data_IF_566414459394
#
_entry.id   IF_566414459394
#
_cell.length_a   1.000
_cell.length_b   1.000
_cell.length_c   1.000
_cell.angle_alpha   90.00
_cell.angle_beta   90.00
_cell.angle_gamma   90.00
#
_symmetry.space_group_name_H-M   'P 1'
#
loop_
_entity.id
_entity.type
_entity.pdbx_description
1 polymer ?
#
# COMPACT_ATOMS: atom_id res chain seq x y z
N UNK A 1 0.93 46.10 -108.33
CA UNK A 1 0.52 47.29 -106.76
C UNK A 1 0.26 46.48 -105.77
N UNK A 2 0.47 46.60 -104.75
CA UNK A 2 0.03 46.68 -103.00
C UNK A 2 -0.04 45.17 -102.77
N UNK A 3 1.10 44.95 -101.79
CA UNK A 3 1.19 45.14 -100.34
C UNK A 3 0.24 43.92 -99.76
N UNK A 4 1.05 42.55 -98.92
CA UNK A 4 0.64 42.11 -97.77
C UNK A 4 1.82 41.76 -97.24
N UNK A 5 3.36 42.08 -96.75
CA UNK A 5 3.84 41.63 -95.41
C UNK A 5 3.12 41.93 -94.41
N UNK A 6 2.56 41.02 -93.60
CA UNK A 6 2.32 41.40 -92.41
C UNK A 6 2.98 40.35 -91.29
N UNK A 7 2.95 40.67 -90.56
CA UNK A 7 2.83 39.99 -88.73
C UNK A 7 4.36 38.34 -88.78
N UNK A 8 5.66 39.18 -88.53
CA UNK A 8 6.52 38.25 -87.77
C UNK A 8 7.28 39.45 -86.49
N UNK A 9 6.75 40.62 -86.17
CA UNK A 9 7.74 41.27 -85.17
C UNK A 9 6.89 41.19 -84.13
N UNK A 10 6.82 40.16 -83.31
CA UNK A 10 6.31 40.09 -81.71
C UNK A 10 7.14 39.34 -80.98
N UNK A 11 7.42 38.19 -81.90
CA UNK A 11 8.18 36.70 -81.02
C UNK A 11 9.29 37.34 -79.68
N UNK A 12 10.09 37.77 -80.10
CA UNK A 12 11.75 38.05 -79.31
C UNK A 12 11.37 38.20 -77.98
N UNK A 13 10.28 39.05 -77.81
CA UNK A 13 10.11 39.55 -76.43
C UNK A 13 9.35 38.43 -75.33
N UNK A 14 8.85 37.53 -76.19
CA UNK A 14 8.48 36.51 -75.57
C UNK A 14 8.80 35.19 -75.28
N UNK A 15 10.04 34.62 -76.18
CA UNK A 15 10.85 34.02 -76.21
C UNK A 15 12.04 34.13 -74.90
N UNK A 16 12.20 35.94 -74.89
CA UNK A 16 13.10 35.84 -73.79
C UNK A 16 12.48 35.56 -71.90
N UNK A 17 11.30 35.64 -72.25
CA UNK A 17 10.36 35.82 -71.07
C UNK A 17 10.36 34.24 -70.66
N UNK A 18 10.05 33.66 -72.28
CA UNK A 18 9.70 31.73 -71.59
C UNK A 18 11.34 31.52 -71.20
N UNK A 19 12.34 31.60 -71.70
CA UNK A 19 13.89 31.25 -71.61
C UNK A 19 14.19 32.22 -69.50
N UNK A 20 13.76 33.21 -69.86
CA UNK A 20 14.19 33.54 -68.23
C UNK A 20 13.10 32.25 -67.19
N UNK A 21 12.06 32.51 -67.47
CA UNK A 21 10.87 31.38 -66.27
C UNK A 21 11.64 29.87 -66.42
N UNK A 22 12.35 29.77 -67.88
CA UNK A 22 12.54 28.39 -67.39
C UNK A 22 13.81 28.18 -66.62
N UNK A 23 14.90 29.21 -66.95
CA UNK A 23 16.00 29.44 -65.73
C UNK A 23 15.69 29.09 -64.58
N UNK A 24 14.87 30.15 -64.41
CA UNK A 24 14.08 29.89 -62.81
C UNK A 24 13.04 28.97 -62.22
N UNK A 25 12.58 27.87 -63.57
CA UNK A 25 12.42 26.87 -63.04
C UNK A 25 13.44 26.06 -62.91
N UNK A 26 14.24 26.04 -63.47
CA UNK A 26 15.17 24.65 -63.34
C UNK A 26 15.76 25.48 -61.79
N UNK A 27 16.38 26.20 -61.97
CA UNK A 27 16.72 27.18 -60.32
C UNK A 27 16.09 26.36 -58.77
N UNK A 28 15.17 26.61 -59.44
CA UNK A 28 13.82 26.02 -58.27
C UNK A 28 14.27 24.51 -58.16
N UNK A 29 14.14 23.60 -58.84
CA UNK A 29 14.19 22.56 -59.22
C UNK A 29 15.52 21.62 -58.54
N UNK A 30 16.48 22.61 -58.36
CA UNK A 30 18.01 22.03 -58.11
C UNK A 30 17.51 22.55 -56.45
N UNK A 31 17.15 23.49 -56.01
CA UNK A 31 16.73 24.42 -54.70
C UNK A 31 16.09 22.98 -54.04
N UNK A 32 14.58 22.45 -54.64
CA UNK A 32 14.13 21.39 -54.00
C UNK A 32 14.75 20.42 -53.68
N UNK A 33 15.32 19.99 -55.15
CA UNK A 33 16.18 18.51 -54.32
C UNK A 33 17.03 18.67 -53.97
N UNK A 34 18.05 19.67 -53.74
CA UNK A 34 18.89 19.65 -52.98
C UNK A 34 17.97 19.58 -51.41
N UNK A 35 17.29 20.42 -50.99
CA UNK A 35 16.10 20.39 -49.76
C UNK A 35 15.41 18.90 -49.50
N UNK A 36 15.28 18.19 -50.53
CA UNK A 36 14.44 16.89 -50.46
C UNK A 36 16.25 15.55 -50.32
N UNK A 37 17.00 16.14 -50.39
CA UNK A 37 18.14 15.58 -50.35
C UNK A 37 18.84 15.84 -48.94
N UNK A 38 19.10 16.96 -48.21
CA UNK A 38 18.98 17.31 -46.57
C UNK A 38 18.23 16.78 -45.80
N UNK A 39 17.11 16.94 -46.20
CA UNK A 39 16.02 16.83 -45.14
C UNK A 39 15.89 14.90 -45.29
N UNK A 40 16.03 14.59 -46.28
CA UNK A 40 16.61 12.59 -46.39
C UNK A 40 17.49 12.07 -45.33
N UNK A 41 18.97 12.61 -45.59
CA UNK A 41 19.82 12.69 -44.41
C UNK A 41 19.54 13.06 -43.31
N UNK A 42 19.13 14.27 -42.92
CA UNK A 42 18.67 14.35 -41.53
C UNK A 42 17.60 13.38 -40.53
N UNK A 43 16.57 12.72 -41.77
CA UNK A 43 16.08 11.77 -41.41
C UNK A 43 16.44 10.48 -40.86
N UNK A 44 17.52 10.10 -41.99
CA UNK A 44 18.31 9.07 -41.73
C UNK A 44 19.31 9.18 -40.50
N UNK A 45 19.91 10.23 -40.18
CA UNK A 45 20.39 10.05 -38.77
C UNK A 45 19.65 10.05 -37.78
N UNK A 46 18.40 11.04 -37.60
CA UNK A 46 17.70 11.17 -36.42
C UNK A 46 16.83 9.12 -36.34
N UNK A 47 17.20 9.05 -37.42
CA UNK A 47 16.53 6.93 -37.21
C UNK A 47 17.72 5.96 -37.13
N UNK A 48 19.12 6.83 -37.66
CA UNK A 48 20.09 5.88 -36.69
C UNK A 48 20.82 6.34 -35.41
N UNK A 49 20.03 7.45 -35.06
CA UNK A 49 20.48 7.91 -33.21
C UNK A 49 18.99 6.94 -32.38
N UNK A 50 18.07 7.22 -33.77
CA UNK A 50 16.75 6.52 -32.34
C UNK A 50 17.33 4.96 -32.16
N UNK A 51 17.90 4.20 -33.47
CA UNK A 51 17.85 2.60 -33.29
C UNK A 51 19.12 2.52 -32.48
N UNK A 52 20.36 3.25 -32.76
CA UNK A 52 20.97 3.40 -31.48
C UNK A 52 20.93 3.53 -30.43
N UNK A 53 20.06 4.46 -29.68
CA UNK A 53 19.48 4.27 -28.36
C UNK A 53 18.45 3.37 -28.13
N UNK A 54 17.87 2.70 -28.65
CA UNK A 54 17.34 1.72 -28.97
C UNK A 54 18.03 0.14 -28.76
N UNK A 55 18.86 0.17 -29.42
CA UNK A 55 19.98 -1.35 -29.20
C UNK A 55 20.76 -0.85 -27.80
N UNK A 56 20.80 0.17 -27.27
CA UNK A 56 21.58 0.31 -26.19
C UNK A 56 21.16 0.36 -24.68
N UNK A 57 19.64 0.66 -25.64
CA UNK A 57 18.48 0.02 -24.13
C UNK A 57 18.48 -1.10 -23.83
N UNK A 58 17.98 -1.62 -25.36
CA UNK A 58 17.90 -2.91 -25.45
C UNK A 58 18.91 -4.26 -24.91
N UNK A 59 20.18 -3.70 -25.17
CA UNK A 59 21.29 -4.53 -24.32
C UNK A 59 21.47 -4.31 -23.07
N UNK A 60 21.01 -3.04 -22.67
CA UNK A 60 20.63 -2.60 -20.94
C UNK A 60 19.10 -3.12 -20.63
N UNK A 61 18.65 -3.97 -21.28
CA UNK A 61 17.24 -4.01 -20.99
C UNK A 61 16.83 -5.76 -21.19
N UNK A 62 18.08 -6.34 -21.78
CA UNK A 62 18.24 -7.95 -21.92
C UNK A 62 19.40 -8.10 -20.53
N UNK A 63 19.84 -7.38 -20.01
CA UNK A 63 20.22 -7.43 -18.62
C UNK A 63 19.10 -7.17 -17.59
N UNK A 64 18.06 -7.31 -17.57
CA UNK A 64 17.04 -6.98 -16.82
C UNK A 64 16.59 -6.02 -16.24
N UNK A 65 16.45 -4.58 -16.08
CA UNK A 65 16.36 -3.57 -15.11
C UNK A 65 18.01 -3.34 -15.18
N UNK A 66 18.84 -2.32 -15.00
CA UNK A 66 20.18 -2.20 -14.39
C UNK A 66 19.98 -2.27 -13.13
N UNK A 67 21.19 -3.28 -12.57
CA UNK A 67 21.06 -3.16 -11.01
C UNK A 67 20.99 -1.63 -10.29
N UNK A 68 21.83 -0.33 -11.19
CA UNK A 68 21.76 1.36 -10.65
C UNK A 68 20.39 1.90 -10.88
N UNK A 69 19.49 1.28 -12.20
CA UNK A 69 18.47 2.12 -11.74
C UNK A 69 17.37 1.57 -11.07
N UNK A 70 17.10 0.11 -11.02
CA UNK A 70 16.47 -0.31 -9.82
C UNK A 70 16.91 -0.31 -8.61
N UNK A 71 17.87 -0.05 -8.03
CA UNK A 71 18.10 0.21 -6.65
C UNK A 71 17.23 1.64 -6.38
N UNK A 72 17.20 2.41 -7.07
CA UNK A 72 16.46 3.46 -6.76
C UNK A 72 14.79 3.24 -6.95
N UNK A 73 14.41 2.17 -7.20
CA UNK A 73 13.37 1.88 -7.70
C UNK A 73 12.65 0.67 -6.31
N UNK A 74 12.11 0.74 -5.41
CA UNK A 74 12.10 0.09 -4.00
C UNK A 74 11.34 -0.99 -4.74
N UNK A 75 12.49 -1.96 -4.76
CA UNK A 75 12.36 -3.29 -5.20
C UNK A 75 11.95 -4.35 -4.22
N UNK A 76 10.73 -3.99 -4.06
CA UNK A 76 9.55 -5.51 -3.41
C UNK A 76 10.31 -7.00 -4.18
N UNK A 77 10.56 -8.01 -3.35
CA UNK A 77 11.20 -9.34 -3.74
C UNK A 77 10.12 -10.11 -3.51
N UNK A 78 9.26 -9.67 -2.33
CA UNK A 78 7.40 -10.75 -1.68
C UNK A 78 6.99 -9.83 -1.05
N UNK A 79 5.96 -10.45 -0.52
CA UNK A 79 5.10 -10.53 0.13
C UNK A 79 4.80 -11.44 1.37
N UNK A 80 5.16 -10.81 2.84
CA UNK A 80 4.72 -11.34 4.04
C UNK A 80 2.78 -11.66 4.33
N UNK A 81 2.47 -12.37 5.51
CA UNK A 81 1.20 -12.02 6.27
C UNK A 81 2.07 -11.81 7.55
N UNK A 82 1.65 -11.18 8.16
CA UNK A 82 2.00 -10.74 10.18
C UNK A 82 1.00 -11.48 10.65
N UNK A 83 1.85 -13.28 10.80
CA UNK A 83 0.43 -13.93 11.57
C UNK A 83 0.00 -13.45 13.36
N UNK A 84 0.93 -12.39 13.59
CA UNK A 84 0.49 -11.79 14.82
C UNK A 84 -0.78 -10.76 14.98
N UNK A 85 -0.77 -10.79 13.80
CA UNK A 85 -1.70 -9.10 13.72
C UNK A 85 -3.00 -9.96 12.48
N UNK A 86 -3.48 -11.21 12.46
CA UNK A 86 -3.52 -11.72 11.29
C UNK A 86 -4.61 -12.76 12.26
N UNK A 87 -6.06 -12.42 12.35
CA UNK A 87 -7.10 -13.04 13.15
C UNK A 87 -8.19 -12.38 12.83
N UNK A 88 -9.09 -13.51 13.82
CA UNK A 88 -10.45 -13.27 13.75
C UNK A 88 -10.60 -12.36 15.26
N UNK A 89 -11.54 -11.11 14.90
CA UNK A 89 -12.06 -9.91 15.94
C UNK A 89 -13.55 -10.67 16.09
N UNK A 90 -13.36 -10.52 17.51
CA UNK A 90 -14.77 -10.98 18.45
C UNK A 90 -15.29 -9.66 18.93
N UNK A 91 -16.21 -8.87 18.25
CA UNK A 91 -16.64 -7.75 19.04
C UNK A 91 -18.00 -7.76 19.76
N UNK A 92 -18.66 -8.88 19.98
CA UNK A 92 -19.85 -8.86 20.79
C UNK A 92 -19.55 -9.63 22.00
N UNK A 93 -18.78 -10.65 21.98
CA UNK A 93 -18.39 -11.52 23.64
C UNK A 93 -19.14 -13.01 22.70
N UNK A 94 -19.76 -13.13 21.87
CA UNK A 94 -20.64 -14.05 21.74
C UNK A 94 -19.76 -14.81 21.14
N UNK A 95 -19.77 -16.48 20.84
CA UNK A 95 -18.95 -17.75 20.37
C UNK A 95 -19.21 -17.32 18.52
N UNK A 96 -18.06 -16.81 17.94
CA UNK A 96 -17.66 -16.40 16.71
C UNK A 96 -16.84 -15.13 16.70
N UNK A 97 -16.29 -15.02 15.50
CA UNK A 97 -16.00 -13.32 15.24
C UNK A 97 -16.65 -13.08 14.54
N UNK A 98 -16.93 -11.74 14.49
CA UNK A 98 -17.50 -11.04 13.55
C UNK A 98 -16.97 -10.37 12.35
N UNK A 99 -15.77 -10.41 12.47
CA UNK A 99 -14.94 -9.68 11.83
C UNK A 99 -13.23 -10.80 11.62
N UNK A 100 -12.75 -10.39 10.77
CA UNK A 100 -10.99 -10.64 10.56
C UNK A 100 -10.15 -9.57 10.51
N UNK A 101 -9.10 -9.60 10.54
CA UNK A 101 -8.00 -8.61 10.44
C UNK A 101 -6.67 -9.15 9.52
N UNK A 102 -6.26 -9.23 8.73
CA UNK A 102 -4.90 -9.43 8.49
C UNK A 102 -3.61 -7.76 8.10
N UNK A 103 -2.77 -7.90 8.83
CA UNK A 103 -1.79 -7.46 7.74
C UNK A 103 -0.50 -8.01 6.92
N UNK A 104 -0.76 -7.10 6.21
CA UNK A 104 0.10 -7.75 4.88
C UNK A 104 1.75 -6.64 4.41
N UNK A 105 2.56 -7.79 4.63
CA UNK A 105 3.81 -6.60 4.59
C UNK A 105 5.02 -6.55 3.34
N UNK A 106 4.82 -5.72 2.45
CA UNK A 106 5.68 -6.36 1.24
C UNK A 106 6.81 -6.26 1.95
N UNK A 107 8.02 -6.99 1.54
CA UNK A 107 9.43 -6.61 1.73
C UNK A 107 10.35 -6.56 0.35
N UNK A 108 11.46 -6.28 0.65
CA UNK A 108 12.49 -6.15 -0.31
C UNK A 108 13.54 -7.72 -0.35
N UNK A 109 14.82 -7.78 -0.93
CA UNK A 109 15.63 -8.43 -0.62
C UNK A 109 16.47 -9.38 0.67
N UNK A 110 16.86 -7.89 1.55
CA UNK A 110 16.93 -7.49 2.92
C UNK A 110 15.88 -8.31 3.82
N UNK A 111 15.00 -8.12 3.51
CA UNK A 111 13.19 -8.52 4.24
C UNK A 111 12.68 -7.20 5.10
N UNK A 112 13.34 -6.30 4.61
CA UNK A 112 12.80 -4.85 4.90
C UNK A 112 11.67 -4.57 4.29
N UNK A 113 10.78 -3.98 5.44
CA UNK A 113 9.05 -3.53 4.54
C UNK A 113 8.98 -2.55 3.93
N UNK A 114 8.64 -2.56 2.63
CA UNK A 114 8.50 -2.15 1.68
C UNK A 114 7.35 -1.24 1.43
N UNK A 115 7.07 0.00 1.59
CA UNK A 115 5.77 1.02 1.14
C UNK A 115 5.46 1.00 -0.02
N UNK A 116 4.57 0.45 -1.27
CA UNK A 116 4.38 0.86 -2.22
C UNK A 116 3.13 0.58 -2.29
N UNK A 117 2.43 2.03 -3.32
CA UNK A 117 1.08 1.20 -4.41
C UNK A 117 1.15 -0.05 -4.81
N UNK A 118 0.29 -0.77 -5.05
CA UNK A 118 -0.10 -2.15 -4.97
C UNK A 118 -1.37 -2.72 -5.09
N UNK A 119 -1.79 -3.42 -6.34
CA UNK A 119 -3.26 -4.14 -5.81
C UNK A 119 -3.38 -4.95 -5.27
N UNK A 120 -3.99 -5.52 -4.49
CA UNK A 120 -4.15 -6.59 -3.77
C UNK A 120 -5.13 -7.45 -4.03
N UNK A 121 -5.27 -8.58 -3.80
CA UNK A 121 -6.61 -9.50 -3.74
C UNK A 121 -6.35 -10.20 -2.72
N UNK A 122 -7.19 -10.16 -1.82
CA UNK A 122 -7.76 -11.56 -0.37
C UNK A 122 -8.56 -12.82 -0.79
N UNK A 123 -7.88 -13.66 -0.57
CA UNK A 123 -8.90 -14.56 -1.29
C UNK A 123 -8.87 -15.75 0.58
N UNK A 124 -10.05 -15.57 0.97
CA UNK A 124 -9.80 -16.91 2.06
C UNK A 124 -10.55 -18.02 1.94
N UNK A 125 -10.39 -19.11 1.74
CA UNK A 125 -10.63 -20.87 1.80
C UNK A 125 -10.28 -21.33 2.87
N UNK A 126 -11.65 -22.49 3.37
CA UNK A 126 -11.58 -23.36 4.06
C UNK A 126 -11.14 -24.64 3.12
N UNK A 127 -9.68 -24.97 3.75
CA UNK A 127 -9.20 -25.89 3.32
C UNK A 127 -10.27 -27.43 3.42
N UNK A 128 -10.84 -27.54 4.58
CA UNK A 128 -11.61 -28.61 5.21
C UNK A 128 -12.78 -28.97 4.82
N UNK A 129 -13.26 -28.08 3.39
CA UNK A 129 -14.44 -28.23 2.65
C UNK A 129 -14.05 -28.80 1.64
N UNK A 130 -15.17 -28.91 1.10
CA UNK A 130 -15.31 -29.52 -0.53
C UNK A 130 -15.24 -28.30 -0.89
N UNK A 131 -14.82 -28.21 -2.62
CA UNK A 131 -14.51 -26.92 -3.49
C UNK A 131 -15.92 -26.24 -3.83
N UNK A 132 -17.04 -26.51 -3.53
CA UNK A 132 -18.20 -25.47 -3.37
C UNK A 132 -18.48 -24.73 -2.52
N UNK A 133 -17.91 -25.33 -1.53
CA UNK A 133 -17.90 -24.63 -0.08
C UNK A 133 -16.86 -23.80 0.48
N UNK A 134 -15.46 -24.32 -0.31
CA UNK A 134 -14.44 -24.02 0.20
C UNK A 134 -13.70 -22.18 0.33
N UNK A 135 -14.34 -21.70 -0.46
CA UNK A 135 -14.14 -20.04 -0.74
C UNK A 135 -15.14 -19.43 0.61
N UNK A 136 -14.81 -18.81 1.76
CA UNK A 136 -15.03 -17.90 2.58
C UNK A 136 -15.27 -16.47 2.11
N UNK A 137 -14.35 -15.84 0.93
CA UNK A 137 -14.91 -15.01 0.48
C UNK A 137 -13.49 -14.15 -0.59
N UNK A 138 -13.68 -13.18 -1.33
CA UNK A 138 -12.94 -12.62 -2.17
C UNK A 138 -12.67 -11.13 -1.49
N UNK A 139 -11.75 -10.63 -1.30
CA UNK A 139 -11.86 -9.07 -1.75
C UNK A 139 -10.77 -8.73 -2.42
N UNK A 140 -10.95 -7.18 -3.24
CA UNK A 140 -10.26 -6.58 -3.80
C UNK A 140 -10.01 -4.97 -4.05
N UNK A 141 -8.99 -4.54 -3.73
CA UNK A 141 -8.26 -3.10 -3.21
C UNK A 141 -7.08 -2.77 -4.22
N UNK A 142 -7.74 -1.61 -4.42
CA UNK A 142 -6.67 -1.14 -6.04
C UNK A 142 -5.59 -0.15 -5.26
N UNK A 143 -4.31 -0.11 -5.88
CA UNK A 143 -3.21 1.44 -5.48
C UNK A 143 -3.58 2.49 -4.71
N UNK A 144 -5.01 2.63 -4.59
CA UNK A 144 -5.39 4.15 -3.79
C UNK A 144 -5.70 3.80 -2.35
N UNK A 145 -6.74 2.90 -2.93
CA UNK A 145 -6.81 1.89 -1.34
C UNK A 145 -6.06 1.15 -0.59
N UNK A 146 -5.44 0.21 -1.20
CA UNK A 146 -4.18 0.16 -0.43
C UNK A 146 -3.39 0.88 0.42
N UNK A 147 -2.90 2.17 0.02
CA UNK A 147 -2.29 2.89 0.10
C UNK A 147 -2.76 3.69 1.42
N UNK A 148 -4.43 4.10 1.59
CA UNK A 148 -4.80 4.22 2.73
C UNK A 148 -5.13 3.29 3.59
N UNK A 149 -4.63 1.77 3.79
CA UNK A 149 -4.49 1.06 4.82
C UNK A 149 -3.38 0.91 5.55
N UNK A 150 -2.13 2.11 5.06
CA UNK A 150 -0.74 1.49 5.71
C UNK A 150 -0.81 1.82 7.45
N UNK A 151 -0.38 1.05 8.30
CA UNK A 151 -0.21 0.66 9.50
C UNK A 151 1.75 0.76 9.84
N UNK A 152 1.78 1.27 10.64
CA UNK A 152 2.96 1.44 11.36
C UNK A 152 2.86 1.47 12.74
N UNK A 153 3.23 0.64 13.34
CA UNK A 153 3.29 0.61 14.89
C UNK A 153 4.22 -0.35 15.22
N UNK A 154 4.20 -0.97 16.98
CA UNK A 154 5.31 -1.54 17.48
C UNK A 154 5.32 -2.81 16.99
N UNK A 155 4.14 -3.73 16.77
CA UNK A 155 4.06 -5.14 16.42
C UNK A 155 4.33 -5.13 14.69
N UNK A 156 4.75 -4.08 14.01
CA UNK A 156 5.10 -4.19 12.88
C UNK A 156 4.49 -2.72 11.73
N UNK A 157 5.08 -3.14 10.75
CA UNK A 157 4.85 -2.26 9.52
C UNK A 157 4.02 -2.73 8.90
N UNK A 158 3.07 -2.51 7.82
CA UNK A 158 2.59 -3.01 6.50
C UNK A 158 1.01 -2.76 6.81
N UNK A 159 0.18 -3.07 5.59
CA UNK A 159 -1.46 -2.97 4.99
C UNK A 159 -2.31 -3.62 5.97
N UNK A 160 -2.85 -2.90 6.67
CA UNK A 160 -3.61 -3.35 7.57
C UNK A 160 -5.07 -3.58 7.31
N UNK A 161 -5.87 -4.68 7.01
CA UNK A 161 -7.18 -4.94 6.25
C UNK A 161 -8.33 -5.14 7.61
N UNK A 162 -9.31 -4.46 7.96
CA UNK A 162 -10.50 -5.23 8.55
C UNK A 162 -11.71 -5.43 7.77
N UNK A 163 -12.15 -7.01 7.69
CA UNK A 163 -12.95 -7.48 6.83
C UNK A 163 -13.61 -7.70 7.29
N UNK A 164 -15.22 -7.77 7.03
CA UNK A 164 -16.35 -8.52 7.74
C UNK A 164 -16.85 -10.12 6.73
N UNK A 165 -16.81 -10.78 7.28
CA UNK A 165 -16.91 -12.24 6.68
C UNK A 165 -18.42 -12.34 5.43
N UNK A 166 -17.58 -12.14 3.97
CA UNK A 166 -18.70 -12.85 3.05
C UNK A 166 -19.69 -14.12 3.46
N UNK A 167 -18.89 -15.09 3.44
CA UNK A 167 -19.91 -16.42 4.16
C UNK A 167 -19.16 -16.76 5.18
N UNK A 168 -20.06 -17.20 6.49
CA UNK A 168 -19.82 -17.86 7.72
C UNK A 168 -18.53 -18.96 7.02
N UNK A 169 -17.47 -18.73 8.30
CA UNK A 169 -16.53 -19.93 8.20
C UNK A 169 -16.98 -20.87 9.13
N UNK A 170 -16.99 -22.30 8.30
CA UNK A 170 -17.60 -23.61 9.28
C UNK A 170 -16.26 -24.42 10.06
N UNK A 171 -14.70 -24.09 10.12
CA UNK A 171 -13.84 -24.22 10.19
C UNK A 171 -13.11 -23.10 10.90
N UNK A 172 -12.07 -23.72 12.33
CA UNK A 172 -11.47 -22.70 12.93
C UNK A 172 -10.66 -22.06 12.21
N UNK A 173 -9.38 -22.99 10.94
CA UNK A 173 -8.79 -22.78 10.21
C UNK A 173 -8.92 -22.72 9.05
N UNK A 174 -8.71 -21.50 8.81
CA UNK A 174 -8.46 -21.03 7.68
C UNK A 174 -7.52 -20.92 6.78
N UNK A 175 -7.15 -20.86 5.33
CA UNK A 175 -6.21 -20.01 4.03
C UNK A 175 -6.18 -18.83 3.90
N UNK A 176 -5.82 -17.88 3.78
CA UNK A 176 -5.45 -16.73 3.49
C UNK A 176 -4.40 -16.73 2.38
N UNK A 177 -5.36 -16.85 1.39
CA UNK A 177 -4.03 -16.34 0.11
C UNK A 177 -3.94 -15.27 -0.59
N UNK A 178 -2.91 -14.39 -0.34
CA UNK A 178 -2.78 -13.27 -0.92
C UNK A 178 -1.61 -13.15 -1.93
N UNK A 179 -2.54 -12.10 -3.28
CA UNK A 179 -2.40 -12.03 -4.68
C UNK A 179 -1.68 -10.47 -4.35
N UNK A 180 -0.62 -10.19 -4.96
CA UNK A 180 0.11 -8.58 -4.44
C UNK A 180 0.49 -8.98 -6.31
N UNK A 181 -0.19 -7.12 -6.85
CA UNK A 181 0.43 -7.03 -8.13
C UNK A 181 0.87 -5.59 -8.21
N UNK A 182 2.43 -4.70 -8.12
CA UNK A 182 3.17 -4.57 -8.18
C UNK A 182 2.78 -3.44 -9.51
N UNK A 183 3.33 -2.47 -9.14
CA UNK A 183 3.17 -1.21 -10.53
C UNK A 183 4.38 -1.58 -11.95
N UNK A 184 5.55 -2.32 -11.21
CA UNK A 184 5.78 -2.73 -12.15
C UNK A 184 5.52 -4.20 -13.06
N UNK A 185 4.52 -4.60 -12.46
CA UNK A 185 3.35 -5.48 -13.52
C UNK A 185 3.77 -7.06 -12.87
N UNK A 186 4.99 -6.96 -11.43
CA UNK A 186 4.71 -8.03 -10.96
C UNK A 186 3.93 -8.84 -9.94
N UNK A 187 4.00 -9.83 -9.89
CA UNK A 187 2.93 -10.47 -9.41
C UNK A 187 4.00 -11.38 -7.79
N UNK A 188 3.41 -11.11 -6.92
CA UNK A 188 3.31 -11.89 -5.78
C UNK A 188 2.48 -13.06 -5.15
N UNK A 189 2.55 -14.10 -4.44
CA UNK A 189 1.91 -14.85 -3.79
C UNK A 189 2.43 -15.13 -2.77
N UNK A 190 1.37 -15.23 -1.62
CA UNK A 190 2.18 -16.13 0.06
C UNK A 190 0.27 -16.36 0.04
N UNK A 191 0.81 -17.31 1.17
CA UNK A 191 -0.54 -18.15 2.05
C UNK A 191 -0.28 -17.74 3.43
N UNK A 192 -1.05 -17.78 4.24
CA UNK A 192 -0.98 -18.07 5.87
C UNK A 192 -2.41 -18.90 6.48
N UNK A 193 -2.02 -19.37 7.41
CA UNK A 193 -3.44 -19.60 8.39
C UNK A 193 -3.31 -18.51 8.97
N UNK A 194 -5.03 -18.95 8.78
CA UNK A 194 -6.01 -17.65 10.07
C UNK A 194 -6.63 -18.49 10.90
N UNK A 195 -6.54 -17.88 12.18
CA UNK A 195 -7.05 -18.94 13.30
C UNK A 195 -8.63 -17.99 13.78
N UNK A 196 -9.59 -18.33 13.24
CA UNK A 196 -10.89 -18.09 13.55
C UNK A 196 -11.88 -18.90 15.08
N UNK A 197 -12.98 -18.06 15.89
CA UNK A 197 -13.54 -18.83 16.68
C UNK A 197 -14.58 -19.67 16.08
N UNK A 198 -15.06 -20.56 16.25
CA UNK A 198 -15.74 -21.26 15.78
C UNK A 198 -17.63 -21.08 15.96
N UNK A 199 -18.42 -20.59 14.69
CA UNK A 199 -19.95 -20.36 15.28
C UNK A 199 -20.10 -21.84 15.90
N UNK A 200 -20.37 -21.88 17.17
CA UNK A 200 -21.03 -23.21 17.65
C UNK A 200 -23.05 -22.97 17.01
N UNK A 201 -23.10 -23.35 16.70
CA UNK A 201 -24.48 -24.04 15.97
C UNK A 201 -25.00 -24.56 17.23
N UNK A 202 -25.95 -23.94 17.78
CA UNK A 202 -27.29 -23.97 18.63
C UNK A 202 -27.79 -24.54 18.49
N UNK A 203 -27.54 -26.11 18.26
CA UNK A 203 -28.30 -27.29 17.89
C UNK A 203 -27.99 -28.27 18.86
N UNK A 204 -27.02 -28.40 20.14
CA UNK A 204 -27.24 -29.29 21.14
C UNK A 204 -28.29 -28.91 22.21
N UNK A 205 -29.45 -28.86 22.49
CA UNK A 205 -30.51 -28.77 23.46
C UNK A 205 -30.19 -29.86 24.55
N UNK A 206 -28.90 -29.93 25.37
CA UNK A 206 -27.82 -31.02 26.06
C UNK A 206 -29.87 -30.84 26.80
N UNK A 207 -30.68 -32.22 26.65
CA UNK A 207 -31.57 -32.35 27.53
C UNK A 207 -31.09 -32.86 28.75
N UNK A 208 -31.09 -32.31 30.01
CA UNK A 208 -30.51 -32.32 31.29
C UNK A 208 -31.72 -33.35 31.44
N UNK A 209 -31.11 -34.26 31.90
CA UNK A 209 -32.33 -35.66 32.29
C UNK A 209 -32.38 -35.07 33.89
N UNK A 210 -33.44 -34.73 34.01
CA UNK A 210 -34.17 -34.58 34.93
C UNK A 210 -34.37 -35.83 36.05
N UNK A 211 -33.95 -36.09 36.86
CA UNK A 211 -34.13 -36.98 38.11
C UNK A 211 -33.12 -37.10 39.22
N UNK A 212 -32.90 -35.64 40.38
CA UNK A 212 -32.57 -36.81 41.72
C UNK A 212 -33.58 -35.91 42.67
N UNK A 213 -34.35 -35.80 43.30
CA UNK A 213 -35.26 -35.38 44.11
C UNK A 213 -34.23 -35.70 45.73
N UNK A 214 -34.02 -34.05 45.99
CA UNK A 214 -33.30 -33.89 46.89
C UNK A 214 -34.21 -33.13 48.10
N UNK A 215 -34.51 -34.32 49.35
CA UNK A 215 -35.41 -33.90 50.40
C UNK A 215 -35.37 -33.01 51.09
N UNK A 216 -36.34 -31.78 50.78
CA UNK A 216 -36.27 -30.74 52.07
C UNK A 216 -36.54 -30.92 53.18
N UNK A 217 -35.92 -31.02 54.46
CA UNK A 217 -35.99 -31.60 55.70
C UNK A 217 -35.82 -30.07 56.06
N UNK A 218 -36.89 -29.71 56.95
CA UNK A 218 -37.27 -28.02 57.72
C UNK A 218 -36.37 -27.95 58.95
N UNK A 219 -35.52 -27.00 59.16
CA UNK A 219 -35.53 -25.81 60.10
C UNK A 219 -35.54 -27.02 61.70
N UNK A 220 -34.55 -26.03 62.40
CA UNK A 220 -34.83 -24.77 63.59
C UNK A 220 -33.07 -24.62 64.21
N UNK A 221 -33.35 -23.68 65.19
CA UNK A 221 -32.01 -22.47 65.10
C UNK A 221 -31.52 -22.56 66.16
N UNK A 222 -30.32 -22.37 66.32
CA UNK A 222 -29.64 -22.04 68.01
C UNK A 222 -28.28 -21.09 68.06
N UNK A 223 -28.50 -20.13 68.82
CA UNK A 223 -27.12 -18.70 69.28
C UNK A 223 -26.03 -18.85 69.08
N UNK A 224 -25.88 -17.53 69.15
CA UNK A 224 -24.33 -17.11 68.78
C UNK A 224 -23.26 -17.44 69.79
N UNK A 225 -21.63 -17.20 69.26
CA UNK A 225 -21.39 -17.61 70.00
C UNK A 225 -20.63 -16.04 70.56
N UNK A 226 -20.50 -15.73 71.99
CA UNK A 226 -20.07 -14.53 72.43
C UNK A 226 -18.35 -14.28 72.34
N UNK A 227 -17.80 -12.76 71.84
CA UNK A 227 -16.80 -12.42 72.60
C UNK A 227 -15.87 -12.47 73.88
N UNK A 228 -15.35 -12.66 73.93
CA UNK A 228 -14.26 -12.60 75.36
C UNK A 228 -13.04 -12.08 75.21
N UNK A 229 -12.99 -10.42 75.32
CA UNK A 229 -11.48 -10.01 75.93
C UNK A 229 -10.80 -10.67 77.31
N UNK A 230 -9.51 -10.60 77.62
CA UNK A 230 -8.72 -9.34 78.01
C UNK A 230 -7.61 -9.93 77.97
N UNK A 231 -6.39 -9.15 78.05
CA UNK A 231 -5.66 -8.21 79.03
C UNK A 231 -5.03 -7.53 78.05
N UNK A 232 -4.86 -5.82 78.88
CA UNK A 232 -3.71 -4.87 78.12
C UNK A 232 -2.68 -5.24 78.88
N UNK A 233 -1.55 -3.70 79.11
CA UNK A 233 -1.90 -2.31 79.00
C UNK A 233 -0.47 -1.98 78.16
N UNK A 234 -1.04 -0.64 77.47
CA UNK A 234 -0.60 0.84 77.40
C UNK A 234 0.77 1.23 76.99
N UNK A 235 1.03 1.95 75.55
CA UNK A 235 0.55 3.74 76.09
C UNK A 235 0.55 4.40 74.77
N UNK A 236 0.23 5.34 74.66
CA UNK A 236 -0.05 6.21 73.54
C UNK A 236 1.10 7.01 73.00
N UNK A 237 1.14 7.05 71.69
CA UNK A 237 1.26 8.59 71.05
C UNK A 237 0.29 8.32 70.03
N UNK A 238 -0.21 9.37 69.47
CA UNK A 238 -0.80 9.65 68.12
C UNK A 238 0.11 10.64 67.26
N UNK A 239 0.58 10.27 66.37
CA UNK A 239 1.25 11.32 64.84
C UNK A 239 0.28 11.23 63.51
N UNK A 240 -0.67 11.67 63.54
CA UNK A 240 -0.94 11.32 61.89
C UNK A 240 -0.70 12.36 61.13
N UNK A 241 0.20 11.92 60.04
CA UNK A 241 0.97 12.93 58.67
C UNK A 241 0.06 12.45 57.67
N UNK A 242 -0.06 12.67 57.44
CA UNK A 242 -1.25 12.80 55.66
C UNK A 242 0.14 13.55 55.02
N UNK A 243 0.52 12.43 53.85
CA UNK A 243 1.46 12.68 52.88
C UNK A 243 0.92 13.54 51.93
N UNK A 244 0.13 14.74 51.76
CA UNK A 244 -0.66 15.25 50.77
C UNK A 244 -0.78 16.88 51.66
N UNK A 245 0.57 18.08 51.05
CA UNK A 245 0.39 19.19 51.48
C UNK A 245 0.86 19.72 49.93
N UNK A 246 0.05 20.50 49.47
CA UNK A 246 0.31 21.55 48.28
C UNK A 246 1.17 22.41 48.57
N UNK A 247 2.36 23.36 47.37
CA UNK A 247 2.72 24.29 46.88
C UNK A 247 3.35 25.39 47.53
N UNK A 248 4.35 26.20 47.52
CA UNK A 248 4.54 27.26 47.92
C UNK A 248 5.60 27.69 46.54
N UNK A 249 5.32 28.76 46.11
CA UNK A 249 6.56 29.28 44.93
C UNK A 249 7.61 30.12 45.52
N UNK A 250 8.57 30.60 44.96
CA UNK A 250 9.35 32.11 44.56
C UNK A 250 10.47 31.80 44.42
N UNK A 251 10.88 32.63 42.98
CA UNK A 251 12.28 33.40 42.16
C UNK A 251 13.20 32.71 42.17
N UNK A 252 13.69 32.40 41.33
CA UNK A 252 14.81 33.27 39.67
C UNK A 252 15.98 33.51 40.60
N UNK A 253 17.06 33.33 40.08
CA UNK A 253 17.44 34.37 39.16
C UNK A 253 18.61 33.25 38.08
N UNK A 254 18.00 34.13 36.49
CA UNK A 254 19.11 33.51 35.23
C UNK A 254 20.61 34.65 35.47
N UNK A 255 21.75 34.07 34.36
CA UNK A 255 21.94 34.06 33.45
C UNK A 255 22.73 33.57 32.62
N UNK A 256 22.63 33.41 31.16
CA UNK A 256 23.76 33.01 30.24
C UNK A 256 24.25 31.59 30.46
N UNK A 257 24.37 31.18 29.10
CA UNK A 257 24.59 31.29 27.68
C UNK A 257 24.54 30.37 26.62
N UNK A 258 24.81 30.34 25.55
CA UNK A 258 25.01 29.76 24.21
C UNK A 258 24.78 28.25 23.81
N UNK A 259 23.81 27.75 22.50
CA UNK A 259 24.53 28.17 21.45
C UNK A 259 23.23 27.44 20.41
N UNK A 260 22.76 27.83 19.26
CA UNK A 260 21.55 27.54 18.74
C UNK A 260 22.53 27.55 17.17
N UNK A 261 23.16 26.20 16.88
CA UNK A 261 23.66 26.34 15.46
C UNK A 261 22.12 25.91 14.16
N UNK A 262 21.69 26.65 13.43
CA UNK A 262 20.77 26.12 13.00
C UNK A 262 21.35 26.68 11.03
N UNK A 263 21.90 25.60 10.53
CA UNK A 263 22.19 26.35 9.20
C UNK A 263 21.25 26.47 8.08
N UNK A 264 21.03 27.77 8.40
CA UNK A 264 19.86 28.00 6.97
C UNK A 264 19.93 29.79 6.75
N UNK A 265 20.89 30.29 6.42
CA UNK A 265 20.95 31.74 6.05
C UNK A 265 19.82 31.91 4.53
N UNK A 266 19.27 32.86 4.88
CA UNK A 266 18.00 33.59 4.10
C UNK A 266 19.18 34.75 2.72
N UNK A 267 18.50 34.38 1.89
CA UNK A 267 18.81 35.49 0.89
C UNK A 267 18.22 36.59 1.02
N UNK A 268 18.72 38.03 1.61
CA UNK A 268 18.11 38.92 1.22
C UNK A 268 18.14 39.24 -0.26
N UNK A 269 17.23 40.02 -0.96
CA UNK A 269 17.07 40.57 -2.46
C UNK A 269 17.85 41.73 -2.77
#
# INVERSE_FOLDING_TARGET
MLILTLAGCGGRGNTDLLEARLRQQEDSIFALQRDLKDSHQALQSAREQSAAMQRQLAKSANGGLLPEQSKTLFRVTGVKVNSLLTGGVDLDSKPGDELWTTVITPHDVDGETVKLPADLELELVDLNQPEAQRRVGIWKFDSQEVRSHWYSGFAGSGFRFELPWQSTPASEELTLLVRMKSQDGRTFKTTSPLKVARLENSSQIQTVSRDVPVSRKQLTPAEPARISFEEQPAMVTEESENPFQEIDAESTPSPAETESDSPFREIKE
#
